data_IF_083736853681
#
_entry.id   IF_083736853681
#
_cell.length_a   1.000
_cell.length_b   1.000
_cell.length_c   1.000
_cell.angle_alpha   90.00
_cell.angle_beta   90.00
_cell.angle_gamma   90.00
#
_symmetry.space_group_name_H-M   'P 1'
#
loop_
_entity.id
_entity.type
_entity.pdbx_description
1 polymer ?
#
# COMPACT_ATOMS: atom_id res chain seq x y z
N UNK A 1 6.25 17.82 -10.02
CA UNK A 1 5.55 17.85 -9.23
C UNK A 1 5.71 16.93 -7.91
N UNK A 2 5.26 17.63 -6.65
CA UNK A 2 5.85 16.76 -5.68
C UNK A 2 4.61 15.94 -5.17
N UNK A 3 4.74 14.54 -5.63
CA UNK A 3 3.71 13.29 -4.71
C UNK A 3 3.65 13.13 -3.68
N UNK A 4 2.22 13.58 -2.96
CA UNK A 4 2.24 13.27 -1.59
C UNK A 4 1.47 11.79 -1.28
N UNK A 5 1.97 10.85 -0.72
CA UNK A 5 1.68 9.66 -0.30
C UNK A 5 1.16 9.55 0.91
N UNK A 6 0.88 10.43 1.80
CA UNK A 6 -0.15 10.39 3.10
C UNK A 6 -0.53 11.70 3.74
N UNK A 7 -1.47 11.40 4.62
CA UNK A 7 -2.02 13.04 4.86
C UNK A 7 -1.10 13.56 5.97
N UNK A 8 -0.11 12.79 6.41
CA UNK A 8 0.53 13.32 7.18
C UNK A 8 1.82 14.50 6.45
N UNK A 9 1.26 15.82 7.24
CA UNK A 9 2.15 17.29 6.47
C UNK A 9 3.57 17.51 6.45
N UNK A 10 4.20 16.09 7.36
CA UNK A 10 5.62 16.61 7.46
C UNK A 10 5.97 16.09 6.25
N UNK A 11 5.44 15.03 5.32
CA UNK A 11 5.81 14.38 4.14
C UNK A 11 5.22 15.18 2.99
N UNK A 12 4.98 16.95 3.18
CA UNK A 12 4.92 17.37 1.91
C UNK A 12 5.36 18.74 1.64
N UNK A 13 5.84 18.73 0.11
CA UNK A 13 6.67 19.99 -0.05
C UNK A 13 5.28 21.14 -1.08
N UNK A 14 5.08 21.97 0.44
CA UNK A 14 3.95 22.94 0.43
C UNK A 14 4.07 23.85 -0.62
N UNK A 15 5.68 24.09 -0.66
CA UNK A 15 5.68 25.56 -1.74
C UNK A 15 5.91 24.70 -3.19
N UNK A 16 5.88 23.56 -3.91
CA UNK A 16 5.85 23.35 -4.65
C UNK A 16 4.27 22.54 -5.33
N UNK A 17 4.01 22.54 -6.49
CA UNK A 17 3.02 22.09 -7.03
C UNK A 17 2.42 20.73 -6.55
N UNK A 18 1.31 20.31 -5.83
CA UNK A 18 1.39 18.94 -5.23
C UNK A 18 0.34 17.81 -5.50
N UNK A 19 0.73 17.03 -6.13
CA UNK A 19 -0.52 15.66 -6.58
C UNK A 19 -0.62 14.72 -5.54
N UNK A 20 -1.38 14.75 -4.87
CA UNK A 20 -2.32 13.98 -3.80
C UNK A 20 -2.42 12.52 -4.69
N UNK A 21 -1.73 11.04 -4.19
CA UNK A 21 -1.91 9.86 -4.40
C UNK A 21 -3.32 9.15 -4.36
N UNK A 22 -4.44 9.86 -3.56
CA UNK A 22 -5.66 9.63 -3.24
C UNK A 22 -6.23 10.50 -2.43
N UNK A 23 -7.40 10.18 -2.16
CA UNK A 23 -8.45 10.50 -0.62
C UNK A 23 -7.72 10.87 0.69
N UNK A 24 -7.01 9.05 0.37
CA UNK A 24 -6.41 9.73 1.80
C UNK A 24 -5.40 10.15 2.28
N UNK A 25 -5.06 10.90 1.21
CA UNK A 25 -4.03 12.41 1.98
C UNK A 25 -4.20 13.32 1.78
N UNK A 26 -5.77 13.22 1.86
CA UNK A 26 -6.52 14.50 2.16
C UNK A 26 -7.45 14.32 3.33
N UNK A 27 -7.51 14.47 4.22
CA UNK A 27 -8.44 14.29 5.37
C UNK A 27 -9.04 15.20 5.73
N UNK A 28 -10.29 15.00 5.96
CA UNK A 28 -11.73 16.28 5.76
C UNK A 28 -10.99 17.08 6.84
N UNK A 29 -10.68 16.62 8.37
CA UNK A 29 -10.18 17.49 9.67
C UNK A 29 -8.92 18.50 8.85
N UNK A 30 -8.59 18.12 7.92
CA UNK A 30 -7.32 19.38 7.01
C UNK A 30 -7.62 20.35 6.13
N UNK A 31 -8.70 20.05 6.17
CA UNK A 31 -9.01 20.96 4.66
C UNK A 31 -8.68 22.01 4.55
N UNK A 32 -9.11 22.61 6.00
CA UNK A 32 -8.51 24.19 5.97
C UNK A 32 -6.52 24.32 5.41
N UNK A 33 -6.10 23.30 5.35
CA UNK A 33 -4.84 23.17 4.75
C UNK A 33 -4.60 22.88 3.66
N UNK A 34 -5.02 21.87 3.28
CA UNK A 34 -4.85 21.54 1.68
C UNK A 34 -5.52 21.99 0.68
N UNK A 35 -6.80 22.24 0.94
CA UNK A 35 -7.56 23.63 0.21
C UNK A 35 -7.21 24.70 -0.39
N UNK A 36 -5.73 24.87 0.54
CA UNK A 36 -5.21 26.28 0.08
C UNK A 36 -4.12 26.30 -0.76
N UNK A 37 -4.00 24.78 -1.22
CA UNK A 37 -2.35 24.14 -1.58
C UNK A 37 -3.02 24.35 -3.15
N UNK A 38 -1.82 24.85 -4.24
CA UNK A 38 -1.42 24.45 -5.51
C UNK A 38 -1.71 22.86 -5.24
N UNK A 39 -2.73 22.22 -5.46
CA UNK A 39 -2.99 20.67 -5.52
C UNK A 39 -3.84 20.36 -6.23
N UNK A 40 -3.39 18.93 -6.91
CA UNK A 40 -4.66 18.09 -7.85
C UNK A 40 -4.60 16.58 -7.27
N UNK A 41 -5.72 15.94 -7.22
CA UNK A 41 -5.52 14.17 -7.04
C UNK A 41 -5.80 13.60 -8.02
N UNK A 42 -4.87 12.55 -7.67
CA UNK A 42 -4.94 11.37 -8.52
C UNK A 42 -6.22 10.59 -8.66
N UNK A 43 -6.81 10.31 -9.93
CA UNK A 43 -7.46 9.38 -9.63
C UNK A 43 -7.28 7.88 -9.20
N UNK A 44 -8.41 7.08 -8.22
CA UNK A 44 -8.36 6.34 -7.69
C UNK A 44 -8.83 4.67 -8.49
N UNK A 45 -7.65 3.35 -9.03
CA UNK A 45 -8.08 2.53 -9.89
C UNK A 45 -8.95 1.76 -9.70
N UNK A 46 -9.45 1.82 -8.45
CA UNK A 46 -11.11 0.76 -7.84
C UNK A 46 -12.03 1.77 -8.09
N UNK A 47 -12.02 3.20 -8.25
CA UNK A 47 -12.96 4.26 -8.88
C UNK A 47 -13.90 3.34 -9.99
N UNK A 48 -13.03 2.91 -11.00
CA UNK A 48 -13.62 1.35 -11.71
C UNK A 48 -13.96 0.05 -11.21
N UNK A 49 -15.30 0.27 -11.03
CA UNK A 49 -16.27 -1.21 -11.11
C UNK A 49 -15.67 -2.13 -12.00
N UNK A 50 -15.55 -2.16 -12.95
CA UNK A 50 -14.80 -3.25 -13.98
C UNK A 50 -13.70 -3.28 -13.89
N UNK A 51 -12.44 -3.04 -13.92
CA UNK A 51 -11.01 -2.85 -12.84
C UNK A 51 -11.25 -3.60 -11.72
N UNK A 52 -12.12 -3.08 -10.53
CA UNK A 52 -12.36 -4.01 -8.93
C UNK A 52 -12.28 -5.45 -9.44
N UNK A 53 -13.46 -6.08 -10.26
CA UNK A 53 -13.92 -6.86 -9.91
C UNK A 53 -13.09 -7.47 -11.25
N UNK A 54 -12.05 -7.52 -12.20
CA UNK A 54 -11.06 -7.89 -12.61
C UNK A 54 -10.15 -8.31 -11.58
N UNK A 55 -9.85 -7.27 -10.99
CA UNK A 55 -8.36 -7.56 -9.77
C UNK A 55 -9.04 -8.56 -8.84
N UNK A 56 -10.20 -8.31 -8.40
CA UNK A 56 -10.81 -9.11 -6.86
C UNK A 56 -10.71 -10.96 -7.32
N UNK A 57 -10.72 -11.20 -9.20
CA UNK A 57 -10.60 -12.76 -9.55
C UNK A 57 -9.17 -12.75 -9.60
N UNK A 58 -8.63 -11.57 -9.45
CA UNK A 58 -6.91 -12.03 -10.13
C UNK A 58 -6.32 -12.04 -8.41
N UNK A 59 -6.56 -11.18 -7.71
CA UNK A 59 -6.60 -11.63 -5.92
C UNK A 59 -6.98 -12.62 -5.75
N UNK A 60 -8.06 -13.12 -5.86
CA UNK A 60 -8.26 -14.73 -5.24
C UNK A 60 -7.18 -15.66 -5.46
N UNK A 61 -6.86 -15.86 -6.86
CA UNK A 61 -5.78 -16.65 -7.77
C UNK A 61 -4.65 -16.34 -6.83
N UNK A 62 -4.12 -15.19 -6.50
CA UNK A 62 -2.46 -14.47 -6.26
C UNK A 62 -3.37 -15.09 -4.88
N UNK A 63 -4.00 -15.31 -3.90
CA UNK A 63 -4.33 -15.81 -3.14
C UNK A 63 -4.09 -17.29 -2.35
N UNK A 64 -4.40 -17.98 -3.67
CA UNK A 64 -4.57 -19.04 -3.22
C UNK A 64 -3.29 -19.82 -3.34
N UNK A 65 -2.57 -18.97 -4.76
CA UNK A 65 -0.96 -19.87 -4.58
C UNK A 65 -0.08 -19.36 -3.90
N UNK A 66 -0.22 -17.80 -2.94
CA UNK A 66 0.66 -17.40 -1.68
C UNK A 66 0.44 -18.53 -0.45
N UNK A 67 -1.15 -18.95 -0.21
CA UNK A 67 -0.91 -19.65 0.90
C UNK A 67 -0.60 -21.33 0.52
N UNK A 68 -0.36 -21.82 -0.59
CA UNK A 68 0.24 -23.07 -0.65
C UNK A 68 1.70 -22.71 -0.40
N UNK A 69 2.46 -21.74 -0.71
CA UNK A 69 4.04 -21.10 -0.92
C UNK A 69 3.72 -21.16 0.92
N UNK A 70 3.45 -20.42 1.46
CA UNK A 70 3.11 -20.08 2.72
C UNK A 70 3.12 -21.11 3.52
N UNK A 71 1.82 -21.86 3.38
CA UNK A 71 1.27 -23.17 4.11
C UNK A 71 2.78 -24.26 4.21
N UNK A 72 3.71 -24.14 2.80
CA UNK A 72 5.02 -24.96 2.97
C UNK A 72 5.77 -24.26 4.10
N UNK A 73 6.23 -23.44 3.96
CA UNK A 73 7.45 -22.27 4.43
C UNK A 73 7.04 -22.64 5.98
N UNK A 74 5.60 -22.39 6.80
CA UNK A 74 5.19 -22.41 7.62
C UNK A 74 5.56 -24.22 8.29
N UNK A 75 5.16 -25.11 7.75
CA UNK A 75 5.24 -26.72 7.54
C UNK A 75 7.15 -26.72 8.22
N UNK A 76 7.75 -26.63 7.11
CA UNK A 76 9.42 -25.91 7.73
C UNK A 76 9.46 -25.53 8.91
N UNK A 77 8.86 -24.15 9.03
CA UNK A 77 9.27 -23.21 10.30
C UNK A 77 9.23 -24.38 11.44
N UNK A 78 7.71 -25.18 11.92
CA UNK A 78 7.25 -25.32 12.72
C UNK A 78 7.78 -26.63 13.14
N UNK A 79 8.17 -27.94 12.11
CA UNK A 79 8.55 -29.04 12.22
C UNK A 79 7.35 -29.88 11.59
N UNK A 80 6.25 -29.68 11.49
CA UNK A 80 4.70 -29.92 11.58
C UNK A 80 4.78 -30.30 10.19
N UNK A 81 4.10 -31.28 9.73
CA UNK A 81 3.44 -31.83 8.21
C UNK A 81 1.87 -31.27 8.53
N UNK A 82 0.67 -29.90 8.15
CA UNK A 82 -0.32 -29.79 7.70
C UNK A 82 -1.00 -29.60 6.75
N UNK A 83 -1.68 -29.15 6.06
CA UNK A 83 -2.50 -29.20 5.12
C UNK A 83 -2.61 -27.59 4.69
N UNK A 84 -3.03 -27.25 3.75
CA UNK A 84 -3.16 -26.00 3.05
C UNK A 84 -4.33 -25.26 3.68
N UNK A 85 -5.20 -26.19 3.83
CA UNK A 85 -6.57 -26.09 4.77
C UNK A 85 -6.34 -25.41 6.57
N UNK A 86 -5.63 -26.62 6.47
CA UNK A 86 -4.78 -26.22 8.49
C UNK A 86 -4.37 -24.22 8.67
N UNK A 87 -3.47 -24.21 7.67
CA UNK A 87 -2.94 -23.24 7.48
C UNK A 87 -3.90 -22.03 6.72
N UNK A 88 -4.67 -22.54 6.23
CA UNK A 88 -5.81 -20.83 5.75
C UNK A 88 -6.61 -20.61 6.93
N UNK A 89 -6.62 -21.41 7.64
CA UNK A 89 -7.46 -21.09 9.26
C UNK A 89 -6.41 -20.22 10.25
N UNK A 90 -5.30 -20.44 10.24
CA UNK A 90 -4.48 -19.47 11.07
C UNK A 90 -4.19 -18.35 10.45
N UNK A 91 -3.45 -18.24 9.67
CA UNK A 91 -2.80 -17.50 8.58
C UNK A 91 -3.62 -16.60 7.63
N UNK A 92 -4.79 -17.47 6.84
CA UNK A 92 -5.37 -17.13 6.03
C UNK A 92 -6.15 -15.79 5.84
N UNK A 93 -6.75 -15.61 6.99
CA UNK A 93 -7.29 -14.00 7.18
C UNK A 93 -6.47 -12.67 6.86
N UNK A 94 -5.76 -12.80 7.68
CA UNK A 94 -3.74 -12.35 7.46
C UNK A 94 -3.62 -12.12 5.94
N UNK A 95 -3.05 -13.28 5.50
CA UNK A 95 -2.71 -13.25 4.02
C UNK A 95 -3.66 -12.26 3.29
N UNK A 96 -4.51 -13.04 3.34
CA UNK A 96 -5.96 -12.20 2.41
C UNK A 96 -5.99 -11.01 2.07
N UNK A 97 -6.07 -9.85 3.53
CA UNK A 97 -5.95 -8.75 4.05
C UNK A 97 -4.55 -8.20 3.15
N UNK A 98 -3.26 -8.80 3.45
CA UNK A 98 -2.21 -8.50 3.19
C UNK A 98 -1.75 -8.09 1.49
N UNK A 99 -2.27 -9.13 1.02
CA UNK A 99 -2.35 -9.22 -0.15
C UNK A 99 -3.39 -8.04 -0.90
N UNK A 100 -4.55 -7.98 -0.69
CA UNK A 100 -5.08 -6.96 -1.32
C UNK A 100 -4.67 -5.33 -1.15
N UNK A 101 -3.71 -5.43 0.37
CA UNK A 101 -3.61 -4.15 0.51
C UNK A 101 -2.49 -3.97 -0.18
N UNK A 102 -1.41 -4.67 0.17
CA UNK A 102 -0.55 -4.50 -1.01
C UNK A 102 -0.51 -4.09 -2.64
N UNK A 103 -1.06 -4.97 -2.72
CA UNK A 103 -1.55 -4.95 -4.30
C UNK A 103 -2.05 -3.58 -4.59
N UNK A 104 -3.03 -2.83 -4.05
CA UNK A 104 -3.78 -2.00 -4.23
C UNK A 104 -3.06 -0.68 -4.10
N UNK A 105 -1.74 -0.75 -2.95
CA UNK A 105 -0.82 0.20 -3.16
C UNK A 105 0.15 0.33 -3.91
N UNK A 106 0.42 -0.89 -5.05
CA UNK A 106 0.81 -0.79 -6.16
C UNK A 106 0.52 -0.72 -7.28
N UNK A 107 -0.71 -0.64 -7.05
CA UNK A 107 -1.80 -0.15 -8.54
C UNK A 107 -1.66 1.22 -8.20
N UNK A 108 -1.64 1.32 -7.45
CA UNK A 108 -1.96 3.15 -7.05
C UNK A 108 -0.49 3.71 -7.55
N UNK A 109 0.69 3.58 -7.17
CA UNK A 109 1.92 3.79 -7.83
C UNK A 109 2.00 3.42 -9.02
N UNK A 110 1.67 2.59 -9.80
CA UNK A 110 1.72 1.98 -10.80
C UNK A 110 1.23 2.93 -11.76
N UNK A 111 -0.08 3.26 -11.60
CA UNK A 111 -0.84 4.35 -12.00
C UNK A 111 -0.46 5.82 -12.42
N UNK A 112 0.22 6.07 -11.47
CA UNK A 112 1.18 7.34 -11.27
C UNK A 112 2.12 7.45 -12.28
N UNK A 113 3.49 6.41 -12.14
CA UNK A 113 4.04 5.65 -13.46
C UNK A 113 3.51 5.75 -14.78
N UNK A 114 2.41 5.09 -15.09
CA UNK A 114 1.88 5.03 -16.52
C UNK A 114 1.22 6.09 -16.74
N UNK A 115 0.97 6.98 -15.75
CA UNK A 115 0.21 8.30 -16.50
C UNK A 115 1.44 9.02 -17.03
N UNK A 116 2.22 9.23 -16.74
CA UNK A 116 3.60 9.95 -17.42
C UNK A 116 3.92 11.66 -17.35
N UNK A 117 3.12 11.62 -15.65
CA UNK A 117 3.24 12.67 -15.22
C UNK A 117 4.62 12.88 -14.31
N UNK A 118 5.38 14.02 -14.77
CA UNK A 118 6.40 14.64 -14.23
C UNK A 118 6.59 14.86 -12.75
N UNK A 119 6.72 13.70 -11.94
CA UNK A 119 6.47 13.43 -10.30
C UNK A 119 7.68 12.69 -9.86
N UNK A 120 8.22 14.16 -8.97
CA UNK A 120 9.27 13.01 -7.85
C UNK A 120 8.39 13.46 -6.12
N UNK A 121 8.88 12.35 -5.21
CA UNK A 121 8.31 12.39 -3.53
C UNK A 121 9.51 12.50 -2.62
N UNK A 122 9.33 12.65 -1.65
CA UNK A 122 10.41 12.90 -0.66
C UNK A 122 10.29 11.75 0.57
N UNK A 123 11.53 10.11 0.15
CA UNK A 123 11.29 9.64 1.05
C UNK A 123 12.50 9.19 1.98
N UNK A 124 12.16 9.27 3.58
CA UNK A 124 13.01 9.17 5.00
C UNK A 124 13.79 8.49 4.95
N UNK A 125 14.68 7.80 5.24
CA UNK A 125 15.65 6.40 5.71
C UNK A 125 14.26 5.95 6.86
N UNK A 126 13.32 5.30 6.12
CA UNK A 126 12.38 4.20 7.27
C UNK A 126 13.05 2.76 7.31
N UNK A 127 13.31 2.67 8.59
CA UNK A 127 13.53 1.32 9.33
C UNK A 127 12.26 0.07 9.21
N UNK A 128 12.84 -0.78 9.02
CA UNK A 128 11.70 -2.10 8.69
C UNK A 128 11.46 -2.53 9.62
N UNK A 129 12.55 -2.48 11.04
CA UNK A 129 11.45 -2.96 12.02
C UNK A 129 10.75 -2.04 13.12
N UNK A 130 10.29 -0.66 12.55
CA UNK A 130 9.70 0.07 13.30
C UNK A 130 8.21 -0.10 12.47
N UNK A 131 8.06 -0.68 11.02
CA UNK A 131 6.89 -0.99 10.29
C UNK A 131 6.86 -2.47 10.15
N UNK A 132 7.09 -3.32 10.67
CA UNK A 132 6.83 -4.69 10.67
C UNK A 132 6.01 -4.89 11.65
N UNK A 133 4.45 -5.21 11.72
CA UNK A 133 3.45 -5.38 12.24
C UNK A 133 4.21 -7.19 12.70
N UNK A 134 3.88 -6.90 14.52
CA UNK A 134 4.43 -8.57 14.95
C UNK A 134 3.16 -9.31 14.78
N UNK A 135 1.96 -9.02 14.72
CA UNK A 135 0.53 -9.64 14.67
C UNK A 135 -0.53 -9.89 13.96
N UNK A 136 -1.35 -10.17 14.00
CA UNK A 136 -2.41 -9.82 12.69
C UNK A 136 -3.17 -8.42 13.45
N UNK A 137 -3.61 -7.92 14.73
CA UNK A 137 -3.85 -7.07 15.29
C UNK A 137 -2.96 -5.77 15.47
N UNK A 138 -1.88 -6.04 14.95
CA UNK A 138 -0.47 -4.55 15.21
C UNK A 138 -0.54 -4.36 13.29
N UNK A 139 -1.00 -5.49 12.60
CA UNK A 139 -1.09 -4.94 11.63
C UNK A 139 -2.64 -4.62 11.11
N UNK A 140 -3.64 -4.53 11.69
CA UNK A 140 -5.13 -4.12 11.39
C UNK A 140 -5.04 -2.40 11.71
N UNK A 141 -4.34 -2.23 12.71
CA UNK A 141 -3.80 -0.78 13.28
C UNK A 141 -2.99 0.16 12.41
N UNK A 142 -2.09 -1.02 11.40
CA UNK A 142 -0.90 -0.10 11.02
C UNK A 142 -1.50 0.08 9.71
N UNK A 143 -2.51 -0.63 8.71
CA UNK A 143 -2.74 -0.60 7.86
C UNK A 143 -3.20 0.66 7.52
N UNK A 144 -4.40 1.16 8.47
CA UNK A 144 -4.93 2.43 8.47
C UNK A 144 -4.05 3.54 8.33
N UNK A 145 -3.01 3.54 9.16
CA UNK A 145 -2.25 4.59 9.38
C UNK A 145 -1.12 4.78 8.67
N UNK A 146 -1.33 6.77 8.77
CA UNK A 146 -0.30 7.06 7.45
C UNK A 146 0.88 6.88 7.75
N UNK A 147 1.62 6.47 8.54
CA UNK A 147 3.19 6.25 8.19
C UNK A 147 3.34 4.63 8.16
N UNK A 148 2.52 3.73 8.33
CA UNK A 148 3.07 2.62 7.51
C UNK A 148 2.36 2.82 6.41
N UNK A 149 1.36 3.49 6.14
CA UNK A 149 1.22 3.32 4.28
C UNK A 149 2.05 4.18 3.54
N UNK A 150 2.67 5.36 4.29
CA UNK A 150 3.78 6.41 3.65
C UNK A 150 5.00 5.23 3.48
N UNK A 151 5.22 4.26 4.27
CA UNK A 151 6.66 3.32 4.14
C UNK A 151 6.15 2.22 3.07
N UNK A 152 5.03 1.96 2.94
CA UNK A 152 4.78 0.45 1.99
C UNK A 152 5.09 1.36 0.60
N UNK A 153 4.30 2.91 0.80
CA UNK A 153 4.24 3.11 -1.02
C UNK A 153 5.31 3.84 -1.06
N UNK A 154 6.29 4.33 -0.14
CA UNK A 154 8.06 3.89 -0.44
C UNK A 154 8.80 3.03 -0.53
N UNK A 155 8.52 1.97 -0.22
CA UNK A 155 8.83 0.50 -0.42
C UNK A 155 8.57 0.02 -1.61
N UNK A 156 7.39 0.52 -2.38
CA UNK A 156 7.04 -0.40 -3.81
C UNK A 156 7.84 1.10 -4.66
N UNK A 157 7.86 2.61 -4.49
CA UNK A 157 8.68 3.18 -5.33
C UNK A 157 10.07 3.10 -5.64
N UNK A 158 10.37 3.09 -4.23
CA UNK A 158 11.75 2.28 -4.37
C UNK A 158 12.60 0.95 -5.10
N UNK A 159 11.87 -0.02 -5.42
CA UNK A 159 11.74 -1.20 -5.62
C UNK A 159 11.65 -1.21 -7.43
N UNK A 160 10.59 -0.39 -7.58
CA UNK A 160 10.10 0.24 -8.99
C UNK A 160 11.33 1.04 -9.88
N UNK A 161 11.56 2.12 -8.79
CA UNK A 161 12.73 2.75 -9.35
C UNK A 161 12.51 3.98 -10.48
N UNK A 162 10.85 3.88 -10.92
CA UNK A 162 11.05 5.01 -11.72
C UNK A 162 10.44 6.58 -11.24
N UNK A 163 10.18 6.83 -10.31
CA UNK A 163 9.45 7.92 -10.05
C UNK A 163 11.05 8.61 -8.49
N UNK A 164 10.94 9.65 -8.84
CA UNK A 164 12.76 10.13 -8.08
C UNK A 164 12.28 10.43 -6.72
N UNK A 165 12.74 10.12 -5.67
CA UNK A 165 13.03 10.26 -4.27
C UNK A 165 14.00 10.69 -3.38
#
# INVERSE_FOLDING_TARGET
>A
MFLALTADHRFWKKDEKILFLGEWCRLYRDREIWSKLDSEKFPYHWDDRKNFLEDYHYLNKLYESFLTAISKKMNEIHGVDRSNRYWRIIIGPWLYHFIQIFYDRYLSISAVINSKKNVQTWLPNLQPETYVPQNFSSFTEYVIGDGYNHYLYGRIISVLGEIPY
#
